data_IF_709282146540
#
_entry.id   IF_709282146540
#
_cell.length_a   1.000
_cell.length_b   1.000
_cell.length_c   1.000
_cell.angle_alpha   90.00
_cell.angle_beta   90.00
_cell.angle_gamma   90.00
#
_symmetry.space_group_name_H-M   'P 1'
#
loop_
_entity.id
_entity.type
_entity.pdbx_description
1 polymer ?
#
# COMPACT_ATOMS: atom_id res chain seq x y z
N UNK A 1 -11.19 30.11 26.40
CA UNK A 1 -11.05 28.96 25.27
C UNK A 1 -12.38 28.93 24.90
N UNK A 2 -12.85 29.88 24.07
CA UNK A 2 -14.12 29.84 22.71
C UNK A 2 -14.93 28.62 22.46
N UNK A 3 -16.20 28.07 22.76
CA UNK A 3 -17.06 27.04 22.38
C UNK A 3 -16.83 27.04 20.90
N UNK A 4 -16.67 28.06 19.87
CA UNK A 4 -16.40 27.64 18.81
C UNK A 4 -15.38 26.86 18.36
N UNK A 5 -14.32 27.23 18.95
CA UNK A 5 -12.97 26.54 18.80
C UNK A 5 -13.02 25.25 18.94
N UNK A 6 -13.52 24.92 19.99
CA UNK A 6 -13.80 23.29 20.29
C UNK A 6 -15.09 22.77 18.86
N UNK A 7 -16.02 23.18 18.63
CA UNK A 7 -16.55 22.64 17.74
C UNK A 7 -15.68 22.12 16.29
N UNK A 8 -15.14 23.58 16.12
CA UNK A 8 -14.21 23.34 15.13
C UNK A 8 -13.30 22.19 14.79
N UNK A 9 -12.05 21.75 16.32
CA UNK A 9 -11.28 20.77 16.23
C UNK A 9 -12.08 19.46 16.11
N UNK A 10 -13.06 19.37 16.80
CA UNK A 10 -14.15 18.01 16.73
C UNK A 10 -14.50 17.96 15.20
N UNK A 11 -15.11 18.99 14.62
CA UNK A 11 -15.11 18.52 12.98
C UNK A 11 -13.61 18.25 12.35
N UNK A 12 -12.98 18.84 12.65
CA UNK A 12 -11.46 18.66 11.79
C UNK A 12 -10.98 17.18 11.97
N UNK A 13 -11.12 16.48 13.43
CA UNK A 13 -10.77 15.33 14.18
C UNK A 13 -12.06 13.99 13.67
N UNK A 14 -13.01 14.37 13.22
CA UNK A 14 -14.04 13.41 12.12
C UNK A 14 -13.58 13.51 10.51
N UNK A 15 -13.09 14.58 10.29
CA UNK A 15 -12.55 14.99 8.85
C UNK A 15 -11.77 13.99 8.46
N UNK A 16 -10.51 13.77 9.47
CA UNK A 16 -8.87 13.44 9.34
C UNK A 16 -9.62 11.71 9.83
N UNK A 17 -10.30 11.38 10.70
CA UNK A 17 -10.97 9.66 10.73
C UNK A 17 -11.64 9.23 9.38
N UNK A 18 -12.52 9.97 8.97
CA UNK A 18 -12.85 9.80 7.70
C UNK A 18 -11.95 9.62 5.94
N UNK A 19 -11.17 10.23 6.62
CA UNK A 19 -10.17 10.64 5.36
C UNK A 19 -9.23 9.43 6.13
N UNK A 20 -8.80 9.06 6.80
CA UNK A 20 -7.74 8.03 6.92
C UNK A 20 -8.08 6.12 7.12
N UNK A 21 -9.86 6.27 6.89
CA UNK A 21 -10.48 4.98 6.66
C UNK A 21 -10.50 4.95 5.37
N UNK A 22 -11.04 5.95 4.32
CA UNK A 22 -10.73 5.95 3.56
C UNK A 22 -8.92 5.70 2.21
N UNK A 23 -8.30 5.19 3.45
CA UNK A 23 -6.73 5.38 2.33
C UNK A 23 -7.17 3.89 2.73
N UNK A 24 -7.46 3.09 3.98
CA UNK A 24 -7.42 1.62 4.38
C UNK A 24 -8.01 1.28 3.61
N UNK A 25 -9.38 1.52 2.98
CA UNK A 25 -10.42 0.78 2.19
C UNK A 25 -9.53 0.52 0.71
N UNK A 26 -9.39 2.21 0.48
CA UNK A 26 -8.86 2.09 -1.08
C UNK A 26 -7.16 1.20 -1.02
N UNK A 27 -6.44 1.23 -0.10
CA UNK A 27 -5.48 0.27 -0.09
C UNK A 27 -5.90 -1.35 -0.26
N UNK A 28 -6.80 -1.77 0.12
CA UNK A 28 -7.36 -2.77 0.23
C UNK A 28 -7.75 -3.01 -1.22
N UNK A 29 -8.50 -2.31 -1.48
CA UNK A 29 -9.99 -2.27 -3.09
C UNK A 29 -8.50 -2.38 -4.07
N UNK A 30 -7.69 -1.48 -4.08
CA UNK A 30 -6.38 -1.68 -4.84
C UNK A 30 -5.54 -2.74 -4.78
N UNK A 31 -5.48 -3.18 -4.08
CA UNK A 31 -4.62 -4.90 -3.97
C UNK A 31 -5.57 -6.16 -4.40
N UNK A 32 -6.35 -5.66 -4.18
CA UNK A 32 -7.71 -6.75 -4.18
C UNK A 32 -7.68 -6.82 -5.84
N UNK A 33 -8.21 -6.01 -6.47
CA UNK A 33 -7.80 -5.83 -8.08
C UNK A 33 -6.63 -6.00 -8.48
N UNK A 34 -5.07 -5.65 -8.32
CA UNK A 34 -4.31 -6.40 -8.52
C UNK A 34 -4.05 -7.61 -8.90
N UNK A 35 -3.97 -8.20 -7.64
CA UNK A 35 -3.99 -9.61 -7.14
C UNK A 35 -4.87 -10.84 -7.44
N UNK A 36 -6.20 -10.50 -7.73
CA UNK A 36 -7.49 -10.93 -9.00
C UNK A 36 -7.07 -10.61 -10.09
N UNK A 37 -6.02 -9.89 -10.97
CA UNK A 37 -6.06 -9.69 -11.89
C UNK A 37 -7.27 -8.61 -12.70
N UNK A 38 -7.38 -8.36 -12.06
CA UNK A 38 -8.52 -7.01 -12.46
C UNK A 38 -8.33 -6.01 -13.26
N UNK A 39 -6.67 -5.50 -12.35
CA UNK A 39 -5.88 -4.65 -13.05
C UNK A 39 -4.29 -4.83 -12.81
N UNK A 40 -3.62 -4.08 -14.19
CA UNK A 40 -2.28 -4.71 -14.10
C UNK A 40 -1.58 -4.38 -12.89
N UNK A 41 -0.46 -4.31 -12.16
CA UNK A 41 -0.05 -3.96 -11.53
C UNK A 41 1.02 -2.72 -12.35
N UNK A 42 1.30 -1.76 -11.99
CA UNK A 42 2.63 -0.72 -12.58
C UNK A 42 3.24 -1.72 -12.95
N UNK A 43 4.04 -1.39 -14.01
CA UNK A 43 5.79 -2.16 -14.72
C UNK A 43 6.26 -0.90 -13.91
N UNK A 44 6.54 -1.26 -13.17
CA UNK A 44 8.43 0.13 -12.29
C UNK A 44 9.36 -0.88 -12.91
N UNK A 45 9.58 -1.92 -12.53
CA UNK A 45 10.61 -2.71 -13.19
C UNK A 45 10.68 -3.94 -14.03
N UNK A 46 11.12 -4.02 -14.93
CA UNK A 46 11.95 -5.00 -16.16
C UNK A 46 12.74 -5.67 -16.65
N UNK A 47 12.48 -6.92 -16.51
CA UNK A 47 13.50 -7.91 -15.89
C UNK A 47 14.23 -8.67 -17.06
N UNK A 48 15.40 -8.94 -17.59
CA UNK A 48 15.52 -10.04 -18.99
C UNK A 48 15.31 -10.98 -18.76
N UNK A 49 14.95 -11.95 -19.85
CA UNK A 49 15.15 -13.30 -19.69
C UNK A 49 16.46 -14.04 -19.60
N UNK A 50 16.37 -14.74 -18.40
CA UNK A 50 18.29 -15.45 -19.10
C UNK A 50 17.83 -16.61 -19.93
N UNK A 51 18.88 -17.00 -20.90
CA UNK A 51 18.33 -17.72 -21.88
C UNK A 51 19.88 -18.83 -21.68
N UNK A 52 19.77 -20.12 -21.90
CA UNK A 52 20.95 -20.97 -21.92
C UNK A 52 20.91 -21.72 -23.07
N UNK A 53 21.98 -21.40 -24.29
CA UNK A 53 21.95 -22.55 -24.75
C UNK A 53 22.25 -23.35 -25.08
N UNK A 54 21.88 -24.78 -24.73
CA UNK A 54 22.34 -26.49 -24.80
C UNK A 54 22.86 -26.86 -25.96
N UNK A 55 23.99 -27.34 -26.14
CA UNK A 55 24.45 -27.56 -27.34
C UNK A 55 23.86 -29.36 -27.46
N UNK A 56 22.97 -28.74 -28.49
CA UNK A 56 22.23 -30.31 -29.03
C UNK A 56 23.26 -30.76 -30.10
N UNK A 57 23.28 -32.20 -30.24
CA UNK A 57 24.23 -33.06 -30.92
C UNK A 57 24.48 -32.43 -32.45
N UNK A 58 25.76 -33.06 -32.77
CA UNK A 58 26.36 -32.12 -34.32
C UNK A 58 25.16 -32.24 -35.51
N UNK A 59 24.95 -30.94 -35.48
CA UNK A 59 24.17 -31.03 -37.03
C UNK A 59 22.42 -30.62 -36.57
N UNK A 60 22.40 -30.11 -35.49
CA UNK A 60 21.13 -29.49 -34.54
C UNK A 60 21.13 -28.44 -34.21
N UNK A 61 20.22 -27.19 -34.88
CA UNK A 61 20.61 -25.65 -34.05
C UNK A 61 20.63 -25.91 -32.54
N UNK A 62 21.20 -25.12 -31.82
CA UNK A 62 21.13 -24.96 -30.48
C UNK A 62 19.75 -24.99 -29.76
N UNK A 63 19.30 -25.32 -29.20
CA UNK A 63 18.19 -25.40 -28.49
C UNK A 63 18.16 -24.24 -27.56
N UNK A 64 17.76 -22.77 -27.69
CA UNK A 64 17.53 -21.71 -26.44
C UNK A 64 16.89 -22.26 -25.50
N UNK A 65 16.85 -23.05 -24.53
CA UNK A 65 15.97 -23.11 -23.31
C UNK A 65 16.17 -21.83 -22.31
N UNK A 66 14.63 -21.23 -22.14
CA UNK A 66 14.47 -20.18 -21.40
C UNK A 66 14.10 -20.53 -19.78
N UNK A 67 15.53 -20.68 -18.83
CA UNK A 67 15.03 -21.23 -17.76
C UNK A 67 14.37 -20.40 -16.93
N UNK A 68 14.66 -18.93 -16.66
CA UNK A 68 13.82 -18.14 -16.31
C UNK A 68 13.07 -17.05 -16.56
N UNK A 69 11.90 -16.74 -17.04
CA UNK A 69 11.39 -15.85 -17.83
C UNK A 69 11.42 -14.27 -17.20
N UNK A 70 12.16 -13.60 -17.96
CA UNK A 70 12.24 -12.45 -17.35
C UNK A 70 10.45 -11.50 -16.74
N UNK A 71 9.80 -11.72 -18.11
CA UNK A 71 8.41 -11.41 -17.81
C UNK A 71 7.52 -11.91 -16.77
N UNK A 72 7.66 -12.71 -16.24
CA UNK A 72 7.13 -13.49 -14.92
C UNK A 72 7.70 -13.32 -13.61
N UNK A 73 9.32 -13.02 -13.77
CA UNK A 73 10.07 -12.07 -12.82
C UNK A 73 10.02 -10.81 -12.51
N UNK A 74 9.39 -10.68 -13.74
CA UNK A 74 9.07 -8.32 -13.46
C UNK A 74 7.90 -8.31 -12.97
N UNK A 75 7.03 -9.64 -13.37
CA UNK A 75 5.34 -9.31 -13.09
C UNK A 75 5.15 -9.44 -10.94
N UNK A 76 5.86 -10.64 -10.79
CA UNK A 76 6.00 -10.92 -9.62
C UNK A 76 6.80 -9.30 -8.77
N UNK A 77 7.91 -9.33 -9.08
CA UNK A 77 8.79 -8.24 -8.23
C UNK A 77 7.90 -7.07 -8.60
N UNK A 78 7.08 -6.42 -9.44
CA UNK A 78 6.20 -5.43 -9.50
C UNK A 78 4.87 -5.50 -8.80
N UNK A 79 4.12 -6.72 -8.46
CA UNK A 79 3.33 -7.27 -7.53
C UNK A 79 4.13 -6.88 -5.88
N UNK A 80 4.90 -7.19 -5.94
CA UNK A 80 5.42 -7.25 -4.54
C UNK A 80 5.92 -5.75 -4.05
N UNK A 81 6.26 -4.87 -5.19
CA UNK A 81 6.71 -3.47 -4.95
C UNK A 81 4.80 -2.40 -4.76
N UNK A 82 4.43 -2.98 -5.70
CA UNK A 82 2.88 -2.63 -5.60
C UNK A 82 2.26 -2.37 -3.68
N UNK A 83 2.38 -4.09 -3.64
CA UNK A 83 2.20 -4.88 -2.44
C UNK A 83 2.80 -3.71 -0.80
N UNK A 84 3.81 -3.40 -1.39
CA UNK A 84 4.57 -2.68 -0.26
C UNK A 84 4.34 -1.24 0.08
N UNK A 85 4.06 -0.70 -1.15
CA UNK A 85 3.22 0.77 -1.45
C UNK A 85 2.13 0.48 -1.45
N UNK A 86 1.43 -0.20 -0.98
CA UNK A 86 -0.69 -0.47 -0.75
C UNK A 86 -0.22 -0.22 0.78
N UNK A 87 0.99 -1.58 1.39
CA UNK A 87 0.88 -1.42 3.15
C UNK A 87 1.27 -0.35 3.66
N UNK A 88 2.25 0.74 3.05
CA UNK A 88 2.61 1.85 3.41
C UNK A 88 1.44 2.87 3.01
N UNK A 89 0.75 2.83 2.48
CA UNK A 89 -0.10 3.88 2.16
C UNK A 89 -1.68 3.67 3.12
N UNK A 90 -1.66 2.46 3.10
CA UNK A 90 -2.57 2.08 4.59
C UNK A 90 -2.15 1.92 5.60
N UNK A 91 -0.23 2.06 6.10
CA UNK A 91 -0.03 2.36 7.20
C UNK A 91 -0.26 4.09 7.34
N UNK A 92 -0.25 4.85 6.22
CA UNK A 92 -0.49 6.28 6.29
C UNK A 92 -1.97 6.93 6.92
N UNK A 93 -2.66 6.12 6.62
CA UNK A 93 -4.03 5.86 6.90
C UNK A 93 -4.37 5.55 7.73
N UNK A 94 -3.87 5.06 8.84
CA UNK A 94 -3.82 4.58 10.44
C UNK A 94 -3.46 5.54 10.66
N UNK A 95 -2.39 6.41 10.63
CA UNK A 95 -2.01 6.81 11.35
C UNK A 95 -2.51 8.12 11.45
N UNK A 96 -3.32 8.59 9.79
CA UNK A 96 -4.17 10.03 9.84
C UNK A 96 -5.13 9.79 10.57
N UNK A 97 -5.82 8.51 10.61
CA UNK A 97 -7.26 8.65 11.63
C UNK A 97 -7.17 8.29 12.73
N UNK A 98 -6.06 7.05 13.28
CA UNK A 98 -5.38 7.92 14.45
C UNK A 98 -5.47 8.92 15.10
N UNK A 99 -4.64 10.12 14.26
CA UNK A 99 -4.94 11.86 15.01
C UNK A 99 -6.40 12.04 14.98
N UNK A 100 -7.55 11.95 13.81
CA UNK A 100 -8.63 11.94 13.77
C UNK A 100 -9.32 11.62 14.90
N UNK A 101 -9.04 10.29 15.51
CA UNK A 101 -9.59 9.52 17.02
C UNK A 101 -9.11 10.50 17.93
N UNK A 102 -7.42 11.11 17.82
CA UNK A 102 -6.99 11.74 19.41
C UNK A 102 -7.83 13.18 19.19
N UNK A 103 -8.25 13.81 18.31
CA UNK A 103 -8.90 15.38 18.43
C UNK A 103 -10.28 14.93 18.72
N UNK A 104 -11.06 13.94 18.73
CA UNK A 104 -12.43 13.57 19.36
C UNK A 104 -12.38 13.34 20.37
N UNK A 105 -11.49 12.74 20.68
CA UNK A 105 -11.24 12.40 22.43
C UNK A 105 -11.43 13.22 23.19
N UNK A 106 -12.54 14.13 23.96
CA UNK A 106 -12.55 14.63 25.08
C UNK A 106 -11.53 14.95 25.54
N UNK A 107 -10.51 15.77 26.24
CA UNK A 107 -9.71 15.89 27.07
C UNK A 107 -9.98 15.81 28.80
N UNK A 108 -10.46 15.08 28.89
CA UNK A 108 -10.93 14.99 30.93
C UNK A 108 -9.62 15.55 31.71
N UNK A 109 -9.87 16.88 31.85
CA UNK A 109 -9.06 17.24 32.78
C UNK A 109 -9.31 17.24 34.21
N UNK A 110 -9.24 16.18 34.54
CA UNK A 110 -9.34 16.49 36.65
C UNK A 110 -8.31 17.23 37.02
N UNK A 111 -8.70 18.23 37.13
CA UNK A 111 -8.32 19.27 38.34
C UNK A 111 -8.32 18.88 39.65
N UNK A 112 -7.46 18.33 39.81
CA UNK A 112 -6.63 17.60 41.63
C UNK A 112 -6.66 19.17 42.38
N UNK A 113 -7.57 19.66 42.81
CA UNK A 113 -8.10 20.45 43.86
C UNK A 113 -6.50 20.01 44.88
N UNK A 114 -5.65 20.48 45.46
CA UNK A 114 -4.86 20.26 46.45
C UNK A 114 -5.48 21.12 47.51
N UNK A 115 -6.40 20.91 48.70
CA UNK A 115 -6.48 21.69 49.90
C UNK A 115 -4.90 21.68 50.49
#
# INVERSE_FOLDING_TARGET
MEIKNIKNVKGIGHGLLILGILFIFYSVYSMYNVFTGAEAAPSVIQMNSVKISLPTGSGTPPMDTELISGKESSILTNMGLWFMLMTFVASAGGRIGGLGVKLVREIKIEVKNED
#
